data_IF_575207288494
#
_entry.id   IF_575207288494
#
_cell.length_a   1.000
_cell.length_b   1.000
_cell.length_c   1.000
_cell.angle_alpha   90.00
_cell.angle_beta   90.00
_cell.angle_gamma   90.00
#
_symmetry.space_group_name_H-M   'P 1'
#
loop_
_entity.id
_entity.type
_entity.pdbx_description
1 polymer ?
#
# COMPACT_ATOMS: atom_id res chain seq x y z
N UNK A 1 41.33 -66.08 -38.62
CA UNK A 1 41.27 -66.58 -37.12
C UNK A 1 41.81 -66.00 -36.45
N UNK A 2 41.10 -64.37 -35.81
CA UNK A 2 39.85 -64.80 -35.24
C UNK A 2 39.85 -65.57 -33.83
N UNK A 3 40.09 -65.01 -32.33
CA UNK A 3 38.61 -64.58 -31.79
C UNK A 3 38.93 -63.51 -30.94
N UNK A 4 37.51 -62.65 -30.88
CA UNK A 4 37.22 -61.86 -29.72
C UNK A 4 37.39 -61.99 -28.79
N UNK A 5 38.31 -61.29 -28.16
CA UNK A 5 38.53 -61.01 -26.51
C UNK A 5 37.30 -60.04 -26.26
N UNK A 6 36.16 -60.60 -25.36
CA UNK A 6 34.93 -60.10 -25.20
C UNK A 6 34.87 -59.79 -23.45
N UNK A 7 34.70 -57.92 -23.61
CA UNK A 7 34.89 -57.60 -22.09
C UNK A 7 33.59 -57.54 -21.72
N UNK A 8 32.59 -57.88 -21.16
CA UNK A 8 31.13 -57.85 -21.16
C UNK A 8 30.18 -58.57 -20.28
N UNK A 9 30.70 -58.83 -18.89
CA UNK A 9 29.59 -59.04 -18.00
C UNK A 9 30.23 -58.30 -16.33
N UNK A 10 31.10 -58.66 -16.30
CA UNK A 10 32.00 -58.25 -14.70
C UNK A 10 32.21 -56.46 -14.79
N UNK A 11 32.90 -55.94 -15.75
CA UNK A 11 32.66 -54.99 -16.14
C UNK A 11 31.51 -53.83 -15.86
N UNK A 12 30.54 -54.63 -16.51
CA UNK A 12 29.33 -53.85 -16.72
C UNK A 12 28.44 -53.81 -15.44
N UNK A 13 28.48 -54.63 -14.58
CA UNK A 13 27.94 -54.78 -12.94
C UNK A 13 28.47 -53.96 -12.18
N UNK A 14 29.77 -53.81 -12.08
CA UNK A 14 30.61 -52.74 -11.42
C UNK A 14 30.27 -51.53 -11.73
N UNK A 15 30.15 -50.83 -13.04
CA UNK A 15 29.64 -50.03 -13.28
C UNK A 15 28.50 -49.58 -12.63
N UNK A 16 27.63 -50.46 -12.94
CA UNK A 16 26.06 -50.46 -11.87
C UNK A 16 26.17 -50.01 -10.53
N UNK A 17 26.69 -50.84 -10.08
CA UNK A 17 27.32 -50.42 -8.38
C UNK A 17 27.84 -48.89 -7.84
N UNK A 18 28.66 -49.09 -8.91
CA UNK A 18 29.12 -47.66 -8.86
C UNK A 18 28.62 -46.32 -8.65
N UNK A 19 27.13 -46.76 -10.28
CA UNK A 19 26.50 -45.62 -10.26
C UNK A 19 25.53 -45.69 -9.33
N UNK A 20 24.84 -46.85 -8.45
CA UNK A 20 23.81 -46.70 -7.42
C UNK A 20 24.30 -46.19 -6.28
N UNK A 21 25.78 -46.54 -6.05
CA UNK A 21 26.61 -45.91 -5.06
C UNK A 21 26.07 -44.26 -4.90
N UNK A 22 26.87 -43.63 -5.97
CA UNK A 22 26.72 -42.42 -6.17
C UNK A 22 25.27 -42.02 -6.16
N UNK A 23 24.25 -42.68 -6.76
CA UNK A 23 22.85 -42.34 -6.32
C UNK A 23 22.99 -42.12 -4.65
N UNK A 24 23.04 -43.13 -4.39
CA UNK A 24 22.39 -43.36 -2.75
C UNK A 24 23.36 -41.48 -2.10
N UNK A 25 24.79 -41.87 -2.74
CA UNK A 25 25.17 -40.61 -2.05
C UNK A 25 24.62 -39.16 -2.44
N UNK A 26 24.07 -39.05 -3.77
CA UNK A 26 23.17 -37.80 -3.81
C UNK A 26 22.14 -37.85 -3.08
N UNK A 27 21.20 -38.74 -3.12
CA UNK A 27 20.32 -38.69 -2.22
C UNK A 27 20.03 -38.18 -0.35
N UNK A 28 21.55 -38.79 -0.08
CA UNK A 28 22.06 -38.62 1.27
C UNK A 28 21.77 -37.39 1.71
N UNK A 29 22.92 -36.33 0.68
CA UNK A 29 23.24 -35.11 0.12
C UNK A 29 22.11 -33.85 0.14
N UNK A 30 20.80 -34.86 -0.42
CA UNK A 30 20.10 -33.80 -0.78
C UNK A 30 18.99 -33.66 0.37
N UNK A 31 18.62 -34.85 1.09
CA UNK A 31 18.19 -35.02 2.42
C UNK A 31 18.94 -33.18 3.55
N UNK A 32 19.88 -33.43 3.49
CA UNK A 32 19.92 -32.48 4.40
C UNK A 32 19.69 -31.00 3.87
N UNK A 33 20.58 -31.05 2.66
CA UNK A 33 20.27 -29.68 1.70
C UNK A 33 18.43 -29.17 1.74
N UNK A 34 17.35 -30.22 1.66
CA UNK A 34 16.12 -29.23 1.64
C UNK A 34 15.80 -29.18 3.27
N UNK A 35 16.17 -29.82 4.41
CA UNK A 35 16.44 -29.20 5.77
C UNK A 35 16.36 -27.89 5.73
N UNK A 36 17.75 -27.58 5.42
CA UNK A 36 18.23 -25.99 5.21
C UNK A 36 17.73 -25.01 4.21
N UNK A 37 16.94 -25.45 3.21
CA UNK A 37 16.20 -24.87 2.33
C UNK A 37 14.66 -24.82 3.25
N UNK A 38 14.32 -25.72 3.83
CA UNK A 38 12.95 -25.48 4.75
C UNK A 38 13.36 -24.22 5.88
N UNK A 39 14.37 -24.53 6.83
CA UNK A 39 14.63 -23.54 7.83
C UNK A 39 14.96 -22.10 7.03
N UNK A 40 15.67 -22.02 5.82
CA UNK A 40 15.68 -20.46 5.38
C UNK A 40 14.58 -19.95 4.58
N UNK A 41 13.49 -20.91 4.16
CA UNK A 41 12.31 -19.99 4.07
C UNK A 41 11.27 -19.88 5.24
N UNK A 42 11.39 -20.69 5.96
CA UNK A 42 10.61 -19.87 7.35
C UNK A 42 11.40 -19.04 8.65
N UNK A 43 13.23 -18.35 7.68
CA UNK A 43 13.28 -17.40 8.54
C UNK A 43 12.68 -16.44 7.65
N UNK A 44 12.68 -16.34 6.40
CA UNK A 44 12.05 -15.45 5.20
C UNK A 44 10.75 -15.09 6.10
N UNK A 45 10.13 -16.31 5.51
CA UNK A 45 8.68 -15.97 5.61
C UNK A 45 8.47 -14.98 7.42
N UNK A 46 9.26 -15.06 8.24
CA UNK A 46 8.90 -14.72 9.65
C UNK A 46 9.54 -13.07 9.53
N UNK A 47 10.35 -12.90 8.71
CA UNK A 47 11.21 -11.34 8.96
C UNK A 47 10.05 -10.67 8.22
N UNK A 48 9.09 -11.50 6.85
CA UNK A 48 8.12 -10.63 6.30
C UNK A 48 7.02 -10.68 7.18
N UNK A 49 6.60 -11.31 7.75
CA UNK A 49 5.96 -11.29 8.50
C UNK A 49 5.81 -10.08 9.48
N UNK A 50 7.12 -10.28 10.23
CA UNK A 50 7.48 -9.39 11.18
C UNK A 50 7.27 -7.98 10.65
N UNK A 51 7.78 -7.40 9.58
CA UNK A 51 8.32 -6.40 8.95
C UNK A 51 6.66 -6.00 8.40
N UNK A 52 5.79 -6.55 8.13
CA UNK A 52 3.96 -6.65 8.07
C UNK A 52 3.74 -6.25 9.00
N UNK A 53 3.52 -6.72 10.09
CA UNK A 53 3.09 -6.62 11.69
C UNK A 53 3.25 -5.35 12.38
N UNK A 54 4.35 -4.71 12.08
CA UNK A 54 5.08 -3.54 12.21
C UNK A 54 4.45 -2.42 11.47
N UNK A 55 4.20 -3.00 10.12
CA UNK A 55 3.82 -1.58 8.94
C UNK A 55 2.19 -1.77 9.34
N UNK A 56 1.35 -2.76 9.79
CA UNK A 56 -0.18 -2.80 10.04
C UNK A 56 -0.51 -2.22 11.08
N UNK A 57 0.84 -1.76 12.15
CA UNK A 57 0.37 -0.81 13.24
C UNK A 57 0.78 0.37 13.12
N UNK A 58 1.97 0.69 12.27
CA UNK A 58 2.66 1.34 12.23
C UNK A 58 1.29 2.59 10.74
N UNK A 59 0.84 1.99 10.12
CA UNK A 59 0.34 2.38 9.35
C UNK A 59 0.76 2.75 7.80
N UNK A 60 0.52 1.70 6.48
CA UNK A 60 0.77 1.61 5.46
C UNK A 60 1.21 2.95 4.87
N UNK A 61 1.42 3.13 3.26
CA UNK A 61 1.36 4.72 2.65
C UNK A 61 0.21 5.15 2.38
N UNK A 62 0.07 6.57 3.38
CA UNK A 62 -0.83 7.41 3.12
C UNK A 62 -0.54 8.37 2.24
N UNK A 63 -1.77 8.48 1.58
CA UNK A 63 -1.88 10.47 1.03
C UNK A 63 -2.73 10.47 1.12
N UNK A 64 -2.58 11.57 1.49
CA UNK A 64 -3.55 13.17 2.21
C UNK A 64 -3.56 13.77 1.11
N UNK A 65 -5.18 14.15 0.42
CA UNK A 65 -5.38 15.21 -0.01
C UNK A 65 -5.85 16.59 0.58
N UNK A 66 -5.29 17.59 -0.28
CA UNK A 66 -5.68 18.94 0.28
C UNK A 66 -6.95 19.44 0.64
N UNK A 67 -7.06 20.33 1.60
CA UNK A 67 -8.18 20.41 2.14
C UNK A 67 -9.46 21.02 0.73
N UNK A 68 -10.58 21.27 0.98
CA UNK A 68 -12.09 21.86 0.42
C UNK A 68 -12.51 22.36 1.12
N UNK A 69 -12.97 23.48 0.73
CA UNK A 69 -14.01 24.01 1.24
C UNK A 69 -15.11 23.97 0.69
N UNK A 70 -16.34 23.41 1.71
CA UNK A 70 -17.58 22.98 1.47
C UNK A 70 -18.48 23.77 1.50
N UNK A 71 -18.90 24.94 0.74
CA UNK A 71 -20.41 25.75 1.37
C UNK A 71 -21.81 25.39 0.76
N UNK A 72 -22.54 24.80 1.64
CA UNK A 72 -24.16 24.43 1.46
C UNK A 72 -24.68 25.85 1.22
N UNK A 73 -25.37 25.51 -0.15
CA UNK A 73 -26.83 26.36 0.31
C UNK A 73 -27.93 25.83 0.09
N UNK A 74 -29.03 26.82 -0.02
CA UNK A 74 -30.13 26.26 0.05
C UNK A 74 -30.93 27.51 -0.81
N UNK A 75 -31.92 26.66 -2.27
CA UNK A 75 -32.06 28.04 -3.04
C UNK A 75 -33.98 27.89 -3.07
N UNK A 76 -34.65 28.96 -2.54
CA UNK A 76 -36.03 28.22 -3.41
C UNK A 76 -36.34 29.27 -4.67
N UNK A 77 -36.52 28.54 -5.72
CA UNK A 77 -37.44 29.57 -6.52
C UNK A 77 -39.02 29.06 -7.09
N UNK A 78 -39.81 30.00 -7.41
CA UNK A 78 -41.19 30.21 -7.79
C UNK A 78 -40.93 30.07 -9.10
N UNK A 79 -41.66 28.99 -9.88
CA UNK A 79 -41.81 29.02 -11.15
C UNK A 79 -43.37 29.84 -11.45
N UNK A 80 -43.36 30.29 -13.12
CA UNK A 80 -44.12 31.19 -13.70
C UNK A 80 -45.74 30.76 -13.32
N UNK A 81 -45.67 28.90 -13.28
CA UNK A 81 -47.22 28.23 -12.37
C UNK A 81 -47.46 28.96 -11.40
N UNK A 82 -46.69 29.08 -10.08
CA UNK A 82 -46.40 29.59 -8.38
C UNK A 82 -46.35 28.43 -8.04
N UNK A 83 -45.59 27.35 -8.35
CA UNK A 83 -44.84 26.18 -7.27
C UNK A 83 -43.62 26.62 -7.17
N UNK A 84 -43.38 26.66 -6.13
CA UNK A 84 -42.23 26.57 -5.00
C UNK A 84 -41.27 25.46 -5.21
N UNK A 85 -40.06 25.97 -6.28
CA UNK A 85 -39.13 24.78 -6.27
C UNK A 85 -37.95 24.97 -5.23
N UNK A 86 -37.67 23.88 -4.12
CA UNK A 86 -36.55 23.88 -3.38
C UNK A 86 -35.40 23.28 -4.06
N UNK A 87 -34.07 23.88 -4.05
CA UNK A 87 -33.03 23.15 -4.58
C UNK A 87 -32.11 23.64 -3.61
N UNK A 88 -31.00 22.37 -2.90
CA UNK A 88 -29.86 22.26 -1.97
C UNK A 88 -28.52 21.64 -2.68
N UNK A 89 -27.40 22.33 -2.55
CA UNK A 89 -26.18 22.05 -2.91
C UNK A 89 -25.38 22.42 -2.40
N UNK A 90 -24.03 22.14 -2.39
CA UNK A 90 -22.57 22.05 -2.10
C UNK A 90 -21.83 23.21 -3.01
N UNK A 91 -21.07 24.37 -2.86
CA UNK A 91 -19.85 24.49 -3.84
C UNK A 91 -18.66 24.20 -2.82
N UNK A 92 -17.97 23.69 -3.82
CA UNK A 92 -16.55 23.10 -3.56
C UNK A 92 -15.41 24.10 -3.91
N UNK A 93 -14.43 24.79 -3.11
CA UNK A 93 -13.77 25.47 -3.43
C UNK A 93 -12.13 24.87 -3.58
N UNK A 94 -11.43 25.22 -3.72
CA UNK A 94 -9.67 24.36 -3.49
C UNK A 94 -9.14 25.79 -3.15
N UNK A 95 -8.08 26.04 -2.48
CA UNK A 95 -7.33 27.03 -1.53
C UNK A 95 -6.63 27.64 -2.79
N UNK A 96 -6.60 28.92 -2.75
CA UNK A 96 -5.68 29.85 -3.68
C UNK A 96 -4.42 29.66 -3.75
N UNK A 97 -3.79 29.46 -2.69
CA UNK A 97 -2.74 29.27 -1.54
C UNK A 97 -2.41 28.58 -0.93
N UNK A 98 -1.89 27.09 -0.94
CA UNK A 98 -1.45 25.89 -0.20
C UNK A 98 0.00 25.88 0.07
N UNK A 99 0.83 26.00 1.51
CA UNK A 99 1.85 26.19 2.10
C UNK A 99 1.79 25.00 3.10
N UNK A 100 2.33 23.96 2.91
CA UNK A 100 2.57 22.82 3.59
C UNK A 100 4.18 22.71 3.88
N UNK A 101 4.61 21.79 5.09
CA UNK A 101 5.47 21.85 5.53
C UNK A 101 5.28 20.34 6.13
N UNK A 102 5.97 19.39 5.70
CA UNK A 102 6.01 17.70 6.53
C UNK A 102 7.59 17.49 6.62
N UNK A 103 7.97 17.00 8.09
CA UNK A 103 8.80 16.51 8.62
C UNK A 103 8.85 15.17 8.52
N UNK A 104 9.49 14.82 8.37
CA UNK A 104 9.75 12.91 8.43
C UNK A 104 10.80 12.61 9.36
N UNK A 105 10.69 12.13 10.20
CA UNK A 105 11.51 11.26 10.99
C UNK A 105 11.63 9.99 10.92
N UNK A 106 12.21 9.00 10.77
CA UNK A 106 12.57 7.88 11.03
C UNK A 106 12.91 7.38 12.17
N UNK A 107 12.30 6.07 12.62
CA UNK A 107 12.09 5.10 13.89
C UNK A 107 12.92 4.30 13.81
N UNK A 108 13.60 3.48 14.58
CA UNK A 108 13.58 1.82 14.42
C UNK A 108 12.83 1.16 15.23
N UNK A 109 11.84 0.18 14.89
CA UNK A 109 11.09 -0.03 15.76
C UNK A 109 11.55 -1.88 15.26
N UNK A 110 11.50 -2.66 16.66
CA UNK A 110 11.75 -4.14 16.77
C UNK A 110 10.54 -4.68 17.12
N UNK A 111 10.43 -5.71 16.40
CA UNK A 111 9.70 -7.07 17.23
C UNK A 111 10.36 -8.43 16.91
N UNK A 112 10.61 -8.61 18.18
CA UNK A 112 11.20 -10.09 18.44
C UNK A 112 12.94 -9.42 18.12
N UNK A 113 13.48 -10.49 17.18
CA UNK A 113 14.57 -10.03 16.93
C UNK A 113 14.79 -9.86 15.52
N UNK A 114 14.03 -9.50 15.23
CA UNK A 114 13.53 -8.12 13.63
C UNK A 114 13.68 -6.78 13.87
N UNK A 115 13.96 -6.38 13.23
CA UNK A 115 13.65 -4.59 12.93
C UNK A 115 13.37 -4.29 11.62
N UNK A 116 12.59 -2.85 11.65
CA UNK A 116 12.08 -2.42 10.55
C UNK A 116 11.96 -0.80 10.92
N UNK A 117 11.85 -0.09 10.03
CA UNK A 117 12.21 1.33 9.97
C UNK A 117 10.96 1.34 9.46
N UNK A 118 10.29 2.70 10.76
CA UNK A 118 9.15 3.07 10.22
C UNK A 118 9.60 4.89 10.36
N UNK A 119 8.51 5.39 9.74
CA UNK A 119 8.87 7.08 9.52
C UNK A 119 7.14 7.81 10.19
N UNK A 120 7.55 8.63 10.93
CA UNK A 120 6.55 9.12 11.53
C UNK A 120 6.59 10.75 11.22
N UNK A 121 5.60 11.28 10.34
CA UNK A 121 5.48 12.61 10.07
C UNK A 121 4.38 13.54 10.50
N UNK A 122 5.07 14.58 10.86
CA UNK A 122 4.01 15.98 11.25
C UNK A 122 4.40 17.06 10.25
N UNK A 123 2.76 17.39 9.89
CA UNK A 123 2.68 17.98 8.65
C UNK A 123 1.62 19.06 9.19
N UNK A 124 2.44 20.36 8.82
CA UNK A 124 1.84 21.47 9.23
C UNK A 124 1.88 22.57 7.77
N UNK A 125 0.20 23.10 7.88
CA UNK A 125 -0.22 23.27 6.54
C UNK A 125 -0.79 25.01 6.63
N UNK A 126 -0.88 25.89 5.91
CA UNK A 126 -1.45 26.97 5.75
C UNK A 126 -2.11 27.28 4.18
N UNK A 127 -3.46 27.25 4.65
CA UNK A 127 -4.29 27.47 3.32
C UNK A 127 -4.90 28.49 3.47
N UNK A 128 -5.05 29.33 1.77
CA UNK A 128 -6.25 30.89 1.90
C UNK A 128 -7.09 30.55 0.65
N UNK A 129 -8.29 30.26 1.25
CA UNK A 129 -9.29 30.14 0.56
C UNK A 129 -10.20 31.55 0.08
N UNK A 130 -10.58 31.77 -1.25
CA UNK A 130 -10.61 33.26 -2.08
C UNK A 130 -12.62 32.74 -2.34
N UNK A 131 -13.46 33.57 -2.15
CA UNK A 131 -14.91 33.41 -2.27
C UNK A 131 -14.89 32.98 -4.04
N UNK A 132 -15.43 31.67 -4.26
CA UNK A 132 -15.61 31.27 -5.49
C UNK A 132 -16.25 32.39 -6.57
N UNK A 133 -16.17 32.67 -7.63
CA UNK A 133 -16.85 33.37 -8.32
C UNK A 133 -18.40 32.59 -8.87
N UNK A 134 -19.38 33.10 -7.71
CA UNK A 134 -20.86 32.87 -7.93
C UNK A 134 -21.30 33.01 -9.35
N UNK A 135 -20.80 34.09 -10.07
CA UNK A 135 -21.60 34.06 -11.50
C UNK A 135 -21.88 32.89 -12.52
N UNK A 136 -21.04 31.94 -12.12
CA UNK A 136 -21.32 30.46 -12.88
C UNK A 136 -22.20 29.23 -12.08
N UNK A 137 -22.68 30.03 -10.94
CA UNK A 137 -23.39 29.34 -9.84
C UNK A 137 -24.69 29.92 -9.69
N UNK A 138 -26.23 29.39 -9.98
CA UNK A 138 -27.23 30.68 -10.31
C UNK A 138 -28.18 30.77 -8.66
N UNK A 139 -26.92 30.80 -7.77
CA UNK A 139 -26.69 30.85 -6.39
C UNK A 139 -26.57 32.32 -5.95
N UNK A 140 -27.18 32.86 -5.02
CA UNK A 140 -26.87 34.63 -4.39
C UNK A 140 -25.97 34.53 -3.17
N UNK A 141 -25.47 34.99 -2.69
CA UNK A 141 -24.57 35.31 -1.29
C UNK A 141 -25.29 35.22 -0.26
N UNK A 142 -27.14 35.59 0.16
CA UNK A 142 -27.63 35.11 1.06
C UNK A 142 -27.86 33.70 0.96
N UNK A 143 -28.44 33.19 -0.13
CA UNK A 143 -28.86 31.93 -0.19
C UNK A 143 -27.69 30.49 0.29
N UNK A 144 -26.63 31.13 0.60
CA UNK A 144 -25.44 30.13 1.32
C UNK A 144 -25.45 29.88 2.55
N UNK A 145 -25.75 29.04 3.22
CA UNK A 145 -25.55 28.64 4.89
C UNK A 145 -24.33 28.85 5.47
N UNK A 146 -23.77 29.78 5.19
CA UNK A 146 -22.28 30.47 5.94
C UNK A 146 -22.35 29.35 7.85
N UNK A 147 -23.17 29.16 8.44
CA UNK A 147 -23.26 28.62 9.80
C UNK A 147 -23.18 27.05 9.24
N UNK A 148 -22.98 26.53 8.02
CA UNK A 148 -23.30 24.93 8.25
C UNK A 148 -21.36 24.88 6.88
N UNK A 149 -20.78 25.94 6.76
CA UNK A 149 -19.50 26.28 5.72
C UNK A 149 -18.62 24.33 6.77
N UNK A 150 -18.30 23.90 5.66
CA UNK A 150 -16.86 23.01 6.67
C UNK A 150 -16.17 22.79 5.76
N UNK A 151 -14.81 22.22 6.22
CA UNK A 151 -13.55 22.05 5.48
C UNK A 151 -13.73 20.39 5.61
N UNK A 152 -13.39 19.66 3.83
CA UNK A 152 -13.24 18.53 4.08
C UNK A 152 -11.72 18.24 3.72
N UNK A 153 -11.09 16.98 3.93
CA UNK A 153 -9.85 16.29 3.74
C UNK A 153 -10.13 14.77 3.26
N UNK A 154 -8.92 14.69 2.02
CA UNK A 154 -8.95 13.21 2.72
C UNK A 154 -7.79 12.78 2.80
N UNK A 155 -7.85 11.46 3.38
CA UNK A 155 -6.80 10.71 3.91
C UNK A 155 -7.08 9.58 3.56
N UNK A 156 -6.36 8.77 2.74
CA UNK A 156 -6.48 7.33 2.09
C UNK A 156 -6.06 6.26 3.36
N UNK A 157 -6.73 5.17 3.44
CA UNK A 157 -6.48 4.13 4.47
C UNK A 157 -6.29 2.91 3.62
N UNK A 158 -4.73 2.07 3.64
CA UNK A 158 -4.83 1.03 2.95
C UNK A 158 -4.53 0.20 3.49
#
# INVERSE_FOLDING_TARGET
MDSLNNPSFRSRNATTTKLLVVGVLIVVCLVPSLFVFILLSERTDRQEEAKKDITDKWGSNQLIIGPILSLPYHKSSVDPQGFTHESSGVINTLPKKLNHNASIEPEIRSRGIFEAVVYNTSIEGDGVFEMPDLSYTSVRLNEIQWDKAYISMGITDT
#
